data_IF_925503887843
#
_entry.id   IF_925503887843
#
_cell.length_a   1.000
_cell.length_b   1.000
_cell.length_c   1.000
_cell.angle_alpha   90.00
_cell.angle_beta   90.00
_cell.angle_gamma   90.00
#
_symmetry.space_group_name_H-M   'P 1'
#
loop_
_entity.id
_entity.type
_entity.pdbx_description
1 polymer ?
#
# COMPACT_ATOMS: atom_id res chain seq x y z
N UNK A 1 6.32 -14.15 -11.47
CA UNK A 1 5.38 -14.26 -12.23
C UNK A 1 5.35 -13.38 -13.64
N UNK A 2 5.30 -12.15 -12.92
CA UNK A 2 5.28 -11.06 -14.20
C UNK A 2 6.50 -11.33 -15.26
N UNK A 3 7.49 -11.16 -15.42
CA UNK A 3 8.13 -11.92 -16.30
C UNK A 3 8.13 -13.02 -16.89
N UNK A 4 7.87 -13.65 -16.08
CA UNK A 4 7.53 -15.26 -16.87
C UNK A 4 6.13 -15.26 -17.40
N UNK A 5 5.56 -14.52 -17.64
CA UNK A 5 4.00 -14.13 -18.60
C UNK A 5 4.99 -12.63 -19.89
N UNK A 6 5.56 -12.79 -19.35
CA UNK A 6 6.76 -11.98 -20.88
C UNK A 6 6.69 -10.15 -20.59
N UNK A 7 5.98 -9.91 -19.51
CA UNK A 7 6.28 -8.45 -19.65
C UNK A 7 7.68 -8.08 -19.07
N UNK A 8 8.31 -7.02 -19.03
CA UNK A 8 9.03 -6.07 -18.73
C UNK A 8 9.12 -5.74 -17.59
N UNK A 9 9.93 -5.86 -16.62
CA UNK A 9 9.83 -5.99 -15.22
C UNK A 9 11.08 -5.31 -14.50
N UNK A 10 11.45 -3.87 -14.57
CA UNK A 10 12.44 -3.28 -13.96
C UNK A 10 11.81 -3.45 -12.38
N UNK A 11 12.65 -3.91 -11.41
CA UNK A 11 12.44 -3.55 -10.38
C UNK A 11 13.41 -2.65 -9.05
N UNK A 12 12.66 -1.95 -8.30
CA UNK A 12 13.26 -1.04 -7.78
C UNK A 12 12.37 -1.09 -6.36
N UNK A 13 13.25 -1.16 -5.23
CA UNK A 13 13.13 -1.28 -3.58
C UNK A 13 14.16 -0.81 -3.02
N UNK A 14 13.52 -0.78 -1.86
CA UNK A 14 14.68 -0.10 -0.66
C UNK A 14 15.57 -1.64 0.04
N UNK A 15 16.55 -1.26 0.26
CA UNK A 15 17.56 -1.57 0.46
C UNK A 15 17.88 -2.80 1.94
N UNK A 16 16.78 -2.12 2.94
CA UNK A 16 16.30 -2.83 3.81
C UNK A 16 14.68 -2.38 4.07
N UNK A 17 13.92 -3.07 5.04
CA UNK A 17 13.21 -3.21 5.58
C UNK A 17 12.53 -1.54 6.34
N UNK A 18 11.41 -1.19 5.63
CA UNK A 18 10.80 -0.07 6.21
C UNK A 18 9.39 -0.07 6.23
N UNK A 19 9.50 -0.93 7.10
CA UNK A 19 7.98 -0.65 7.86
C UNK A 19 7.59 0.34 8.46
N UNK A 20 6.24 0.68 8.70
CA UNK A 20 5.35 1.83 9.03
C UNK A 20 5.43 3.00 9.04
N UNK A 21 6.53 3.45 7.25
CA UNK A 21 7.12 4.88 7.03
C UNK A 21 5.98 5.67 6.00
N UNK A 22 4.94 4.81 5.82
CA UNK A 22 3.93 5.61 5.53
C UNK A 22 4.43 6.42 3.99
N UNK A 23 3.70 7.67 3.50
CA UNK A 23 3.77 7.99 1.95
C UNK A 23 5.21 9.14 2.41
N UNK A 24 6.11 8.80 3.22
CA UNK A 24 7.30 10.14 3.32
C UNK A 24 8.29 9.93 2.29
N UNK A 25 8.43 11.03 1.94
CA UNK A 25 9.72 11.26 1.03
C UNK A 25 11.10 11.73 2.03
N UNK A 26 12.42 11.08 1.36
CA UNK A 26 13.42 11.91 1.98
C UNK A 26 14.07 13.11 1.07
N UNK A 27 13.80 13.76 1.58
CA UNK A 27 14.41 15.67 1.06
C UNK A 27 15.70 15.69 1.22
N UNK A 28 16.44 15.51 2.55
CA UNK A 28 17.41 16.18 3.05
C UNK A 28 18.31 15.18 3.14
N UNK A 29 18.66 13.91 2.36
CA UNK A 29 19.37 13.24 2.30
C UNK A 29 19.57 12.56 0.93
N UNK A 30 20.88 12.43 0.29
CA UNK A 30 20.79 11.46 -0.70
C UNK A 30 20.09 10.29 -0.84
N UNK A 31 19.31 10.12 -1.43
CA UNK A 31 19.15 8.46 -2.13
C UNK A 31 20.17 7.65 -3.20
N UNK A 32 20.53 6.65 -3.07
CA UNK A 32 21.64 5.92 -3.84
C UNK A 32 20.48 5.09 -3.99
N UNK A 33 21.09 4.13 -5.57
CA UNK A 33 20.67 3.21 -5.99
C UNK A 33 21.77 2.51 -6.69
N UNK A 34 22.06 1.03 -6.21
CA UNK A 34 22.57 -0.12 -6.66
C UNK A 34 22.56 -1.39 -7.15
N UNK A 35 22.97 -1.31 -8.47
CA UNK A 35 22.27 -2.58 -9.32
C UNK A 35 22.33 -3.56 -8.07
N UNK A 36 21.44 -4.48 -8.43
CA UNK A 36 20.81 -5.70 -7.74
C UNK A 36 20.44 -6.79 -8.99
N UNK A 37 20.49 -7.12 -10.14
CA UNK A 37 20.08 -8.06 -10.70
C UNK A 37 20.58 -9.19 -10.55
N UNK A 38 21.70 -9.58 -9.89
CA UNK A 38 22.18 -10.89 -9.38
C UNK A 38 20.67 -11.37 -8.28
N UNK A 39 20.22 -10.70 -7.96
CA UNK A 39 19.13 -11.24 -6.50
C UNK A 39 17.87 -11.73 -7.13
N UNK A 40 17.95 -11.43 -8.78
CA UNK A 40 16.71 -12.00 -9.52
C UNK A 40 16.98 -12.72 -10.87
N UNK A 41 15.89 -13.27 -11.45
CA UNK A 41 15.85 -13.88 -12.42
C UNK A 41 16.56 -13.49 -14.05
N UNK A 42 17.26 -13.90 -14.59
CA UNK A 42 17.96 -13.47 -15.92
C UNK A 42 17.12 -12.48 -16.57
N UNK A 43 17.44 -11.19 -16.96
CA UNK A 43 17.07 -10.05 -18.06
C UNK A 43 15.63 -9.41 -16.84
N UNK A 44 15.65 -9.56 -15.65
CA UNK A 44 14.80 -8.36 -14.83
C UNK A 44 16.40 -7.52 -14.00
N UNK A 45 15.68 -6.50 -15.14
CA UNK A 45 16.77 -5.28 -14.34
C UNK A 45 16.36 -4.82 -12.88
N UNK A 46 17.39 -4.92 -11.72
CA UNK A 46 16.87 -4.55 -10.73
C UNK A 46 17.58 -3.33 -9.89
N UNK A 47 17.14 -2.99 -9.09
CA UNK A 47 18.32 -1.66 -8.05
C UNK A 47 17.77 -2.03 -6.76
N UNK A 48 18.63 -1.86 -5.75
CA UNK A 48 18.12 -1.49 -4.02
C UNK A 48 18.80 0.06 -4.16
N UNK A 49 17.65 0.44 -3.36
CA UNK A 49 17.54 2.17 -3.00
C UNK A 49 17.21 2.25 -1.34
N UNK A 50 18.61 3.57 -1.10
CA UNK A 50 18.55 3.78 -0.03
C UNK A 50 16.98 4.25 0.72
N UNK A 51 16.46 4.82 -0.21
CA UNK A 51 15.36 5.86 0.34
C UNK A 51 14.01 4.66 0.90
N UNK A 52 12.75 5.43 0.89
CA UNK A 52 11.48 4.48 1.22
C UNK A 52 11.11 4.23 -0.11
N UNK A 53 9.85 3.49 -0.27
CA UNK A 53 9.21 2.89 -0.92
C UNK A 53 8.69 3.86 -2.01
N UNK A 54 8.33 4.80 -1.49
CA UNK A 54 7.49 6.08 -2.53
C UNK A 54 9.12 6.47 -2.93
N UNK A 55 10.07 7.08 -2.10
CA UNK A 55 11.20 7.14 -2.96
C UNK A 55 11.76 6.27 -4.64
N UNK A 56 11.69 5.11 -4.17
CA UNK A 56 12.28 4.30 -4.72
C UNK A 56 11.16 3.80 -6.08
N UNK A 57 10.03 4.28 -6.60
CA UNK A 57 8.81 4.67 -7.42
C UNK A 57 9.19 6.16 -8.35
N UNK A 58 9.68 6.98 -7.04
CA UNK A 58 10.12 8.32 -8.00
C UNK A 58 11.15 8.34 -8.71
N UNK A 59 12.22 7.53 -8.45
CA UNK A 59 13.57 7.67 -8.99
C UNK A 59 13.47 6.39 -10.07
N UNK A 60 12.65 5.33 -9.57
CA UNK A 60 12.33 4.46 -11.28
C UNK A 60 11.43 5.78 -12.32
N UNK A 61 10.63 5.98 -12.05
CA UNK A 61 9.71 6.84 -13.45
C UNK A 61 10.83 7.73 -13.61
N UNK A 62 11.65 8.95 -12.37
CA UNK A 62 12.15 9.54 -13.59
C UNK A 62 14.05 9.47 -13.93
N UNK A 63 14.26 8.46 -13.95
CA UNK A 63 15.85 8.27 -14.02
C UNK A 63 16.89 6.62 -14.09
N UNK A 64 15.77 5.81 -13.97
CA UNK A 64 16.08 4.63 -13.70
C UNK A 64 15.70 3.75 -14.51
N UNK A 65 13.78 3.56 -15.45
CA UNK A 65 13.86 3.14 -16.23
C UNK A 65 13.34 3.84 -17.92
N UNK A 66 14.07 3.33 -18.53
CA UNK A 66 14.15 4.04 -19.62
C UNK A 66 12.84 5.07 -20.61
N UNK A 67 11.32 3.82 -20.13
CA UNK A 67 10.62 4.16 -21.00
C UNK A 67 9.36 4.16 -19.65
N UNK A 68 8.30 4.94 -19.95
CA UNK A 68 7.17 5.04 -18.93
C UNK A 68 6.49 3.61 -18.68
N UNK A 69 6.52 3.18 -17.88
CA UNK A 69 5.20 2.22 -17.59
C UNK A 69 4.06 1.76 -17.67
N UNK A 70 3.60 1.03 -18.45
CA UNK A 70 2.14 0.75 -17.83
C UNK A 70 1.47 0.72 -17.12
N UNK A 71 2.19 0.20 -15.47
CA UNK A 71 1.59 -0.25 -14.31
C UNK A 71 2.92 -0.14 -13.29
N UNK A 72 2.15 0.56 -12.01
CA UNK A 72 3.30 0.35 -10.55
C UNK A 72 2.54 -0.36 -10.08
N UNK A 73 3.38 -1.82 -10.04
CA UNK A 73 3.17 -2.55 -8.95
C UNK A 73 4.04 -2.72 -7.74
N UNK A 74 3.62 -2.45 -7.01
CA UNK A 74 3.98 -2.83 -5.03
C UNK A 74 3.49 -3.91 -4.44
N UNK A 75 4.76 -4.26 -3.95
CA UNK A 75 4.68 -5.79 -3.44
C UNK A 75 5.27 -6.83 -3.57
N UNK A 76 5.45 -8.14 -3.59
CA UNK A 76 4.29 -8.58 -2.22
C UNK A 76 4.90 -8.41 -1.05
N UNK A 77 3.72 -7.09 -0.79
CA UNK A 77 3.78 -7.35 1.24
C UNK A 77 3.68 -8.57 2.25
N UNK A 78 4.47 -8.46 3.08
CA UNK A 78 4.28 -9.50 4.09
C UNK A 78 3.92 -8.77 5.56
N UNK A 79 2.88 -8.85 5.52
CA UNK A 79 1.61 -8.34 6.52
C UNK A 79 0.58 -7.42 5.67
N UNK A 80 -1.02 -7.66 6.68
CA UNK A 80 -1.92 -7.22 5.79
C UNK A 80 -1.78 -5.12 5.57
N UNK A 81 -2.56 -4.30 5.11
CA UNK A 81 -2.60 -3.28 4.59
C UNK A 81 -4.00 -3.04 4.70
N UNK A 82 -4.67 -3.16 5.52
CA UNK A 82 -6.43 -3.25 5.53
C UNK A 82 -6.86 -1.92 6.47
N UNK A 83 -8.16 -1.50 5.90
CA UNK A 83 -8.60 -0.18 6.88
C UNK A 83 -7.82 0.87 6.63
N UNK A 84 -7.64 1.77 7.90
CA UNK A 84 -6.80 2.80 8.18
C UNK A 84 -5.38 2.58 7.79
N UNK A 85 -4.89 1.61 8.20
CA UNK A 85 -3.44 1.02 8.23
C UNK A 85 -2.85 1.55 6.81
N UNK A 86 -3.60 1.88 5.88
CA UNK A 86 -3.25 2.28 4.21
C UNK A 86 -2.41 3.09 4.67
N UNK A 87 -2.49 4.31 5.53
CA UNK A 87 -2.09 5.75 5.55
C UNK A 87 -0.34 5.53 5.88
N UNK A 88 -0.06 4.20 6.98
CA UNK A 88 0.96 4.30 7.62
C UNK A 88 1.71 3.09 6.34
N UNK A 89 1.15 2.69 5.60
CA UNK A 89 2.06 1.57 4.41
C UNK A 89 3.13 1.99 3.65
N UNK A 90 4.15 1.53 3.49
CA UNK A 90 5.14 1.78 2.51
C UNK A 90 4.77 0.98 1.32
N UNK A 91 4.25 0.39 1.22
CA UNK A 91 3.38 -0.51 -0.11
C UNK A 91 2.37 0.33 -0.81
N UNK A 92 1.59 0.67 -0.31
CA UNK A 92 0.48 1.07 -0.71
C UNK A 92 0.75 2.72 -0.97
N UNK A 93 1.99 3.29 -0.03
CA UNK A 93 2.62 4.73 -0.62
C UNK A 93 3.49 4.57 -1.50
N UNK A 94 4.20 3.53 -1.81
CA UNK A 94 4.53 3.19 -3.33
C UNK A 94 4.02 3.27 -4.58
N UNK A 95 2.36 2.51 -4.54
CA UNK A 95 1.68 2.44 -5.36
C UNK A 95 1.13 3.64 -5.49
N UNK A 96 0.44 4.46 -4.63
CA UNK A 96 -0.08 5.66 -4.35
C UNK A 96 0.73 6.98 -5.11
N UNK A 97 2.22 6.70 -4.92
CA UNK A 97 3.02 7.31 -6.18
C UNK A 97 3.15 7.15 -6.94
N UNK A 98 3.33 6.21 -7.62
CA UNK A 98 2.57 5.68 -9.37
C UNK A 98 1.33 6.60 -9.72
N UNK A 99 0.28 6.44 -9.04
CA UNK A 99 -0.97 7.39 -9.03
C UNK A 99 -1.03 8.48 -9.29
N UNK A 100 -0.09 9.08 -8.73
CA UNK A 100 0.55 10.88 -8.69
C UNK A 100 1.27 11.07 -10.40
N UNK A 101 1.88 10.26 -9.81
CA UNK A 101 2.54 10.05 -11.46
C UNK A 101 1.88 9.69 -12.55
N UNK A 102 0.83 9.60 -12.62
CA UNK A 102 -0.53 9.48 -13.74
C UNK A 102 -0.43 8.25 -14.12
N UNK A 103 0.11 7.17 -13.52
CA UNK A 103 -0.09 5.57 -13.80
C UNK A 103 -1.13 4.68 -13.39
N UNK A 104 -1.40 3.73 -13.36
CA UNK A 104 -2.46 2.26 -12.94
C UNK A 104 -1.17 1.79 -12.30
N UNK A 105 -2.25 1.59 -10.37
CA UNK A 105 -1.10 1.51 -9.59
C UNK A 105 -1.71 0.02 -8.79
N UNK A 106 -1.10 -0.68 -8.53
CA UNK A 106 -1.32 -1.84 -7.49
C UNK A 106 -0.79 -2.00 -6.47
N UNK A 107 -1.51 -2.01 -5.21
CA UNK A 107 -0.54 -2.49 -3.74
C UNK A 107 -1.11 -3.83 -4.23
N UNK A 108 -0.03 -4.99 -3.45
CA UNK A 108 -0.17 -6.05 -2.91
C UNK A 108 0.07 -6.53 -1.96
N UNK A 109 -0.47 -7.15 -0.71
CA UNK A 109 -0.10 -7.95 0.29
C UNK A 109 -0.67 -8.85 0.93
N UNK A 110 0.19 -9.83 1.25
CA UNK A 110 -1.08 -11.22 1.85
C UNK A 110 -0.94 -10.58 3.41
N UNK A 111 -2.23 -11.23 3.94
CA UNK A 111 -2.96 -10.60 5.14
C UNK A 111 -2.16 -11.40 6.96
N UNK A 112 -0.70 -11.78 6.58
CA UNK A 112 -0.07 -12.65 7.57
C UNK A 112 1.57 -12.28 7.53
N UNK A 113 1.80 -11.98 8.70
CA UNK A 113 3.11 -12.18 9.49
C UNK A 113 3.78 -13.15 9.23
N UNK A 114 3.33 -14.13 9.27
CA UNK A 114 3.63 -15.83 9.48
C UNK A 114 3.76 -16.69 8.40
N UNK A 115 3.29 -16.21 7.35
CA UNK A 115 2.98 -16.90 5.92
C UNK A 115 4.62 -16.60 5.07
N UNK A 116 4.64 -17.72 4.20
CA UNK A 116 6.01 -17.38 3.42
C UNK A 116 5.38 -17.89 1.97
N UNK A 117 4.95 -18.39 1.95
CA UNK A 117 4.00 -18.78 0.28
C UNK A 117 3.44 -17.63 -0.29
N UNK A 118 4.34 -17.09 -1.58
CA UNK A 118 4.19 -15.54 -2.18
C UNK A 118 3.48 -16.20 -3.45
N UNK A 119 3.53 -16.93 -3.76
CA UNK A 119 3.33 -17.40 -5.30
C UNK A 119 2.27 -17.55 -5.97
N UNK A 120 0.90 -17.95 -5.22
CA UNK A 120 -0.44 -17.59 -5.30
C UNK A 120 -0.87 -16.10 -5.41
N UNK A 121 -0.52 -15.37 -4.70
CA UNK A 121 -0.53 -14.14 -4.23
C UNK A 121 -0.19 -13.65 -5.23
N UNK A 122 1.30 -13.45 -5.89
CA UNK A 122 1.90 -12.43 -6.95
C UNK A 122 1.08 -13.30 -8.31
N UNK A 123 0.21 -14.70 -8.45
CA UNK A 123 -0.12 -14.91 -9.50
C UNK A 123 -1.49 -14.45 -9.71
N UNK A 124 -2.53 -14.16 -8.44
CA UNK A 124 -3.41 -13.63 -8.50
C UNK A 124 -3.73 -12.00 -8.30
N UNK A 125 -2.10 -11.44 -8.03
CA UNK A 125 -2.33 -9.94 -8.27
C UNK A 125 -2.01 -10.04 -10.17
N UNK A 126 -0.99 -10.49 -10.33
CA UNK A 126 -0.73 -10.51 -12.40
C UNK A 126 -2.63 -10.79 -12.71
N UNK A 127 -3.42 -11.49 -12.30
CA UNK A 127 -4.49 -11.69 -13.00
C UNK A 127 -5.45 -10.35 -12.91
N UNK A 128 -5.23 -9.48 -11.61
CA UNK A 128 -6.24 -8.81 -11.54
C UNK A 128 -5.45 -7.65 -12.03
N UNK A 129 -4.22 -7.45 -12.31
CA UNK A 129 -3.08 -6.35 -12.92
C UNK A 129 -3.73 -6.56 -14.37
N UNK A 130 -3.36 -7.16 -15.20
CA UNK A 130 -3.45 -7.44 -16.58
C UNK A 130 -5.33 -7.22 -16.90
N UNK A 131 -6.08 -7.94 -16.07
CA UNK A 131 -7.90 -7.58 -16.40
C UNK A 131 -8.22 -6.35 -16.51
N UNK A 132 -7.73 -5.28 -15.27
CA UNK A 132 -7.79 -3.92 -15.16
C UNK A 132 -7.41 -3.12 -15.83
N UNK A 133 -6.01 -3.41 -16.54
CA UNK A 133 -5.50 -2.85 -17.75
C UNK A 133 -6.52 -3.07 -19.03
N UNK A 134 -6.65 -4.52 -19.36
CA UNK A 134 -7.48 -4.42 -20.05
C UNK A 134 -8.77 -3.91 -20.27
N UNK A 135 -9.42 -3.65 -19.10
CA UNK A 135 -10.49 -2.96 -19.17
C UNK A 135 -10.18 -1.35 -18.68
N UNK A 136 -9.49 -0.45 -19.41
CA UNK A 136 -9.56 0.84 -18.83
C UNK A 136 -9.37 1.22 -17.60
N UNK A 137 -8.24 1.39 -16.99
CA UNK A 137 -8.16 1.59 -15.34
C UNK A 137 -8.31 2.74 -15.63
N UNK A 138 -9.26 3.85 -14.64
CA UNK A 138 -9.74 4.62 -14.49
C UNK A 138 -8.74 5.89 -14.10
N UNK A 139 -8.33 7.10 -14.43
CA UNK A 139 -6.99 7.58 -13.99
C UNK A 139 -7.37 8.09 -12.50
N UNK A 140 -6.09 8.07 -11.52
CA UNK A 140 -6.10 8.33 -10.17
C UNK A 140 -6.50 7.12 -9.40
N UNK A 141 -6.98 6.09 -9.80
CA UNK A 141 -7.30 4.96 -9.57
C UNK A 141 -6.10 3.42 -8.72
N UNK A 142 -6.13 3.81 -7.29
CA UNK A 142 -5.20 2.99 -6.80
C UNK A 142 -5.92 1.41 -6.19
N UNK A 143 -5.53 0.69 -6.88
CA UNK A 143 -6.19 -0.77 -6.18
C UNK A 143 -5.13 -1.12 -4.99
N UNK A 144 -5.95 -1.48 -3.98
CA UNK A 144 -4.98 -1.94 -3.23
C UNK A 144 -5.68 -3.61 -2.25
N UNK A 145 -5.11 -4.50 -3.21
CA UNK A 145 -5.14 -6.11 -3.16
C UNK A 145 -4.43 -6.69 -1.80
N UNK A 146 -5.65 -7.41 -1.06
CA UNK A 146 -4.82 -7.89 0.26
C UNK A 146 -5.49 -9.11 0.12
N UNK A 147 -4.88 -10.49 0.06
CA UNK A 147 -4.71 -11.98 0.02
C UNK A 147 -4.80 -12.80 1.57
N UNK A 148 -5.84 -13.37 1.89
CA UNK A 148 -5.44 -14.50 2.83
C UNK A 148 -4.15 -15.26 3.08
N UNK A 149 -3.96 -15.57 4.17
CA UNK A 149 -3.00 -16.91 4.05
C UNK A 149 -3.47 -18.12 4.28
N UNK A 150 -3.85 -18.61 2.83
CA UNK A 150 -4.12 -19.86 2.41
C UNK A 150 -3.32 -20.17 1.58
N UNK A 151 -3.84 -21.39 0.71
CA UNK A 151 -3.96 -22.44 -0.36
C UNK A 151 -4.97 -21.84 -1.47
N UNK A 152 -4.55 -21.96 -3.23
CA UNK A 152 -5.54 -21.49 -3.53
C UNK A 152 -6.76 -21.99 -3.82
N UNK A 153 -6.89 -23.72 -3.19
CA UNK A 153 -7.97 -24.30 -3.26
C UNK A 153 -8.49 -23.80 -2.03
N UNK A 154 -8.33 -23.17 -1.08
CA UNK A 154 -8.79 -22.87 -0.01
C UNK A 154 -9.42 -21.21 -0.13
N UNK A 155 -9.27 -20.60 -1.06
CA UNK A 155 -9.41 -19.61 -1.22
C UNK A 155 -10.82 -18.96 -1.84
N UNK A 156 -11.59 -18.54 -1.24
CA UNK A 156 -12.54 -17.41 -1.63
C UNK A 156 -12.56 -16.75 -2.81
N UNK A 157 -14.08 -16.30 -2.84
CA UNK A 157 -13.82 -15.43 -4.30
C UNK A 157 -13.32 -13.88 -4.00
N UNK A 158 -12.48 -13.57 -4.75
CA UNK A 158 -11.92 -12.21 -4.81
C UNK A 158 -13.50 -11.38 -4.64
N UNK A 159 -13.67 -9.88 -4.07
CA UNK A 159 -14.37 -9.34 -3.79
C UNK A 159 -13.84 -7.37 -4.14
N UNK A 160 -14.76 -6.75 -4.68
CA UNK A 160 -14.60 -5.13 -4.38
C UNK A 160 -14.61 -4.96 -2.31
N UNK A 161 -14.07 -4.30 -2.27
CA UNK A 161 -14.55 -3.68 -0.96
C UNK A 161 -14.39 -2.17 -0.63
N UNK A 162 -14.58 -2.25 0.46
CA UNK A 162 -14.61 -0.51 1.19
C UNK A 162 -13.46 -0.95 2.18
N UNK A 163 -12.37 0.20 2.73
CA UNK A 163 -11.70 0.05 3.76
C UNK A 163 -12.57 0.27 5.05
N UNK A 164 -11.78 -0.81 5.65
CA UNK A 164 -12.49 -0.49 7.04
C UNK A 164 -11.79 0.82 8.21
N UNK A 165 -12.38 0.99 9.25
CA UNK A 165 -11.31 1.65 10.55
C UNK A 165 -11.50 0.98 11.65
N UNK A 166 -9.82 0.78 11.56
CA UNK A 166 -9.11 -0.04 12.30
C UNK A 166 -9.02 0.82 13.90
N UNK A 167 -9.18 0.39 14.65
CA UNK A 167 -8.87 0.91 16.26
C UNK A 167 -7.74 -0.05 16.96
N UNK A 168 -6.65 0.41 17.17
CA UNK A 168 -5.60 -0.15 18.40
C UNK A 168 -5.75 0.50 19.62
N UNK A 169 -5.29 -0.30 20.49
CA UNK A 169 -4.85 -0.03 21.95
C UNK A 169 -3.23 -0.26 21.99
N UNK A 170 -3.28 1.52 21.52
CA UNK A 170 -1.96 1.77 21.30
C UNK A 170 -1.20 2.17 22.84
N UNK A 171 -0.14 1.49 23.03
CA UNK A 171 0.26 1.72 24.37
C UNK A 171 1.64 1.85 24.23
N UNK A 172 2.45 2.43 25.03
CA UNK A 172 3.97 2.60 24.82
C UNK A 172 4.09 2.15 26.15
N UNK A 173 5.53 0.75 25.85
CA UNK A 173 5.96 0.28 26.60
C UNK A 173 7.43 0.93 26.90
N UNK A 174 7.69 1.93 28.28
CA UNK A 174 8.48 2.06 28.83
C UNK A 174 9.41 1.01 29.34
N UNK A 175 10.66 1.00 28.79
CA UNK A 175 11.70 0.81 29.34
C UNK A 175 13.05 1.36 29.75
N UNK A 176 13.92 0.78 30.21
CA UNK A 176 15.71 1.43 30.64
C UNK A 176 16.35 0.94 29.98
N UNK A 177 17.59 1.11 28.89
CA UNK A 177 18.60 0.97 28.61
C UNK A 177 19.93 0.67 29.63
N UNK A 178 20.72 -0.06 28.79
CA UNK A 178 21.84 -0.14 29.72
C UNK A 178 22.93 0.90 30.66
N UNK A 179 22.42 2.47 29.89
CA UNK A 179 23.09 3.56 30.11
C UNK A 179 22.09 4.37 31.10
N UNK A 180 21.00 3.60 31.58
CA UNK A 180 20.30 4.29 32.27
C UNK A 180 19.11 5.51 31.42
N UNK A 181 19.71 5.68 30.16
CA UNK A 181 18.86 6.04 29.38
C UNK A 181 16.87 5.62 29.26
N UNK A 182 16.27 6.70 28.91
CA UNK A 182 14.70 5.83 28.86
C UNK A 182 14.28 5.92 27.49
N UNK A 183 13.97 4.84 27.27
CA UNK A 183 13.16 4.62 25.80
C UNK A 183 11.99 4.05 25.76
N UNK A 184 11.21 3.76 24.68
CA UNK A 184 9.86 3.60 24.82
C UNK A 184 9.64 2.74 23.45
N UNK A 185 8.87 1.80 23.38
CA UNK A 185 8.30 1.15 22.27
C UNK A 185 6.64 0.83 22.31
N UNK A 186 5.97 1.68 21.03
CA UNK A 186 4.97 1.27 20.86
C UNK A 186 4.61 -0.07 20.28
N UNK A 187 3.75 0.20 21.28
CA UNK A 187 3.10 -1.58 21.66
C UNK A 187 1.17 -1.36 21.10
N UNK A 188 0.78 -2.41 20.60
CA UNK A 188 -0.50 -2.56 20.43
C UNK A 188 -1.25 -3.53 19.74
N UNK A 189 -2.28 -3.82 19.91
CA UNK A 189 -3.02 -4.91 19.59
C UNK A 189 -4.24 -4.37 18.68
N UNK A 190 -4.73 -4.53 17.65
CA UNK A 190 -6.07 -4.36 16.72
C UNK A 190 -7.29 -4.94 18.10
N UNK A 191 -7.87 -3.55 18.36
CA UNK A 191 -9.24 -3.91 19.49
C UNK A 191 -10.15 -3.65 18.68
N UNK A 192 -10.63 -3.56 17.66
CA UNK A 192 -11.90 -3.28 16.82
C UNK A 192 -11.47 -3.05 15.42
N UNK A 193 -12.34 -3.07 14.77
CA UNK A 193 -12.29 -3.32 13.06
C UNK A 193 -13.77 -2.44 13.22
N UNK A 194 -13.98 -1.05 12.87
CA UNK A 194 -15.52 -0.72 12.76
C UNK A 194 -16.03 -0.69 11.09
N UNK A 195 -16.67 -0.83 11.12
CA UNK A 195 -17.12 -0.38 9.37
C UNK A 195 -17.32 0.75 9.34
N UNK A 196 -16.48 1.04 7.82
CA UNK A 196 -16.70 1.94 7.54
C UNK A 196 -18.26 3.15 7.56
N UNK A 197 -18.13 4.27 7.67
CA UNK A 197 -19.36 4.61 7.49
C UNK A 197 -19.60 5.78 6.20
N UNK A 198 -18.82 5.58 5.56
CA UNK A 198 -18.02 6.31 4.02
C UNK A 198 -19.49 6.02 3.33
N UNK A 199 -19.44 6.61 2.17
CA UNK A 199 -20.62 7.07 0.79
C UNK A 199 -20.50 5.74 0.08
N UNK A 200 -19.49 4.57 0.20
CA UNK A 200 -19.61 3.66 -0.69
C UNK A 200 -20.45 2.54 -0.81
N UNK A 201 -20.91 1.79 -1.98
CA UNK A 201 -21.48 0.61 -2.23
C UNK A 201 -22.03 -0.16 -0.56
N UNK A 202 -23.10 0.23 -0.44
CA UNK A 202 -23.30 -0.47 0.96
C UNK A 202 -23.38 -1.92 1.25
N UNK A 203 -23.30 -2.70 -0.28
CA UNK A 203 -23.46 -4.28 -0.17
C UNK A 203 -21.90 -4.36 -0.31
N UNK A 204 -21.17 -4.10 -0.67
CA UNK A 204 -19.75 -4.25 -0.63
C UNK A 204 -19.30 -4.29 0.81
N UNK A 205 -18.47 -5.54 0.91
CA UNK A 205 -18.12 -5.63 2.35
C UNK A 205 -17.15 -4.94 3.08
N UNK A 206 -16.17 -4.64 4.05
CA UNK A 206 -14.78 -4.28 4.18
C UNK A 206 -14.24 -4.86 4.11
N UNK A 207 -12.45 -4.48 4.16
CA UNK A 207 -11.84 -5.28 3.57
C UNK A 207 -10.82 -6.73 4.62
N UNK A 208 -11.64 -5.98 5.57
CA UNK A 208 -11.17 -6.77 7.05
C UNK A 208 -12.46 -7.85 6.81
N UNK A 209 -13.30 -8.17 7.02
CA UNK A 209 -14.50 -9.31 6.56
C UNK A 209 -14.29 -9.73 5.72
N UNK A 210 -13.58 -9.57 4.60
CA UNK A 210 -13.78 -9.94 3.30
C UNK A 210 -12.27 -11.09 3.60
N UNK A 211 -11.17 -10.15 4.23
CA UNK A 211 -10.31 -11.32 4.45
C UNK A 211 -10.30 -12.45 5.57
N UNK A 212 -11.57 -12.19 6.59
CA UNK A 212 -11.46 -13.32 7.25
C UNK A 212 -11.90 -14.12 7.03
N UNK A 213 -13.22 -14.27 6.13
CA UNK A 213 -13.49 -15.42 4.97
C UNK A 213 -12.91 -16.27 4.45
N UNK A 214 -11.58 -15.78 4.29
CA UNK A 214 -10.07 -16.26 3.64
C UNK A 214 -10.38 -16.50 2.45
N UNK A 215 -11.28 -14.60 2.14
CA UNK A 215 -11.51 -14.42 0.52
C UNK A 215 -10.47 -13.09 0.35
N UNK A 216 -9.62 -12.94 -1.03
CA UNK A 216 -9.46 -11.57 -1.09
C UNK A 216 -9.94 -10.66 -1.05
N UNK A 217 -9.47 -9.48 -0.88
CA UNK A 217 -9.75 -8.18 -0.97
C UNK A 217 -9.78 -7.15 -2.21
N UNK A 218 -10.15 -6.60 -2.85
CA UNK A 218 -9.70 -5.70 -3.89
C UNK A 218 -10.27 -4.26 -3.55
N UNK A 219 -10.12 -3.25 -2.89
CA UNK A 219 -10.12 -1.70 -2.34
C UNK A 219 -10.03 -1.04 -3.32
N UNK A 220 -10.91 0.42 -4.27
CA UNK A 220 -10.12 1.05 -4.49
C UNK A 220 -10.00 2.49 -4.05
N UNK A 221 -8.41 2.89 -3.85
CA UNK A 221 -8.40 3.84 -3.28
C UNK A 221 -7.95 5.03 -4.26
N UNK A 222 -8.16 6.16 -3.36
CA UNK A 222 -7.61 7.96 -4.95
C UNK A 222 -6.99 8.05 -3.36
N UNK A 223 -5.69 8.91 -4.23
CA UNK A 223 -5.32 10.17 -3.72
C UNK A 223 -6.34 11.39 -2.74
N UNK A 224 -6.92 11.70 -3.61
CA UNK A 224 -8.03 12.75 -2.98
C UNK A 224 -8.47 12.96 -1.87
N UNK A 225 -8.16 13.69 -0.78
CA UNK A 225 -7.94 13.41 0.64
C UNK A 225 -9.75 15.11 0.58
N UNK A 226 -9.73 15.07 0.05
CA UNK A 226 -10.62 16.33 0.43
C UNK A 226 -11.91 16.01 1.09
N UNK A 227 -12.34 16.43 2.01
CA UNK A 227 -13.27 16.06 2.53
C UNK A 227 -14.73 16.33 2.27
N UNK A 228 -15.76 15.34 1.65
CA UNK A 228 -17.02 15.48 0.84
C UNK A 228 -18.13 15.81 1.84
N UNK A 229 -18.17 15.69 2.72
CA UNK A 229 -18.68 15.19 3.78
C UNK A 229 -20.43 17.07 3.73
N UNK A 230 -20.78 16.74 4.38
CA UNK A 230 -21.92 17.78 4.75
C UNK A 230 -21.46 19.38 4.66
N UNK A 231 -21.00 19.93 3.93
CA UNK A 231 -19.82 21.17 3.82
C UNK A 231 -20.77 22.28 4.65
N UNK A 232 -21.86 22.28 4.76
CA UNK A 232 -22.87 23.52 5.67
C UNK A 232 -22.54 23.38 7.29
N UNK A 233 -22.01 22.20 7.66
CA UNK A 233 -22.02 21.54 8.99
C UNK A 233 -20.57 22.21 9.16
N UNK A 234 -19.70 23.03 8.05
CA UNK A 234 -18.33 23.77 8.53
C UNK A 234 -18.21 24.33 9.12
N UNK A 235 -17.98 25.25 10.62
CA UNK A 235 -17.65 26.05 11.62
C UNK A 235 -17.40 27.26 10.99
N UNK A 236 -17.86 28.04 10.84
CA UNK A 236 -17.83 29.58 10.83
C UNK A 236 -16.45 30.41 11.66
N UNK A 237 -15.56 30.60 10.94
CA UNK A 237 -14.21 30.99 11.47
C UNK A 237 -14.47 32.83 11.01
N UNK A 238 -13.86 32.59 12.56
CA UNK A 238 -13.80 34.51 12.19
C UNK A 238 -12.38 34.33 12.69
N UNK A 239 -11.32 35.35 11.43
CA UNK A 239 -9.88 35.42 11.93
C UNK A 239 -9.80 36.25 11.61
N UNK A 240 -8.74 37.23 12.07
CA UNK A 240 -8.41 38.61 11.59
C UNK A 240 -9.49 39.92 10.95
N UNK A 241 -10.65 39.55 11.47
CA UNK A 241 -11.92 40.45 11.10
C UNK A 241 -12.72 39.83 9.57
N UNK A 242 -12.07 39.32 9.54
CA UNK A 242 -12.65 38.26 8.15
C UNK A 242 -13.37 37.09 8.67
N UNK A 243 -14.53 36.96 7.70
CA UNK A 243 -15.58 35.73 8.10
C UNK A 243 -15.13 34.79 7.23
N UNK A 244 -14.91 33.80 7.24
CA UNK A 244 -14.92 32.73 6.02
C UNK A 244 -15.83 31.01 6.33
N UNK A 245 -16.75 31.94 5.36
CA UNK A 245 -17.83 30.49 5.16
C UNK A 245 -17.07 29.43 4.44
#
# INVERSE_FOLDING_TARGET
PAATRGHMVPVVCPDHGRSATGPGLTLHTPTRAERADELYIPGVNAWACSGTPADCVKLALSELVPEKPDLVLSGVNHGPNLGTDVFCSGTVAAAMEGTLEGLPALAVSVACFQWRDFQAAAELAMDVAENALADNWPDNLLLNLNIPPCHPEQMGALRWTRLSVRHYDEQFSRRIDPRGSTYFWLAGEVVKDLESAGDGPRDWPSDVAQIETNAPSLTPIQPDLFWRGNLSALPTLKVANQLVR
#
